data_IF_803127688325
#
_entry.id   IF_803127688325
#
_cell.length_a   1.000
_cell.length_b   1.000
_cell.length_c   1.000
_cell.angle_alpha   90.00
_cell.angle_beta   90.00
_cell.angle_gamma   90.00
#
_symmetry.space_group_name_H-M   'P 1'
#
loop_
_entity.id
_entity.type
_entity.pdbx_description
1 polymer ?
#
# COMPACT_ATOMS: atom_id res chain seq x y z
N UNK A 1 -2.40 -9.79 10.23
CA UNK A 1 -1.65 -9.65 9.10
C UNK A 1 -1.30 -11.00 8.91
N UNK A 2 -0.95 -12.02 9.92
CA UNK A 2 -0.60 -13.50 9.30
C UNK A 2 -1.70 -13.73 8.49
N UNK A 3 -2.73 -14.28 8.99
CA UNK A 3 -4.08 -15.14 8.14
C UNK A 3 -3.86 -14.24 6.57
N UNK A 4 -4.35 -12.99 6.58
CA UNK A 4 -4.32 -11.86 5.30
C UNK A 4 -2.98 -12.41 4.26
N UNK A 5 -2.19 -12.53 4.61
CA UNK A 5 -0.64 -12.60 3.91
C UNK A 5 -0.13 -14.35 3.65
N UNK A 6 -0.78 -14.94 4.27
CA UNK A 6 -0.91 -16.33 4.03
C UNK A 6 -1.79 -16.97 3.09
N UNK A 7 -3.13 -16.27 3.41
CA UNK A 7 -3.47 -16.86 1.94
C UNK A 7 -3.70 -16.19 1.06
N UNK A 8 -3.27 -15.04 0.62
CA UNK A 8 -2.69 -14.50 -0.56
C UNK A 8 -1.20 -14.85 -0.87
N UNK A 9 -0.16 -15.49 0.03
CA UNK A 9 0.83 -15.96 -0.50
C UNK A 9 0.67 -16.93 -1.49
N UNK A 10 -0.31 -18.32 -0.65
CA UNK A 10 -0.76 -19.41 -1.30
C UNK A 10 -1.95 -19.18 -2.82
N UNK A 11 -2.44 -18.57 -2.77
CA UNK A 11 -3.58 -17.92 -4.01
C UNK A 11 -2.04 -17.17 -4.83
N UNK A 12 -1.29 -16.30 -4.61
CA UNK A 12 -0.38 -15.83 -5.60
C UNK A 12 0.61 -16.82 -6.39
N UNK A 13 1.24 -17.95 -5.14
CA UNK A 13 1.58 -19.15 -5.35
C UNK A 13 0.80 -19.76 -6.30
N UNK A 14 -0.33 -20.19 -6.12
CA UNK A 14 -1.06 -21.07 -7.70
C UNK A 14 -1.38 -20.58 -8.44
N UNK A 15 -1.34 -19.21 -8.92
CA UNK A 15 -1.81 -18.59 -10.18
C UNK A 15 -0.63 -18.42 -10.82
N UNK A 16 0.41 -18.14 -9.97
CA UNK A 16 1.78 -17.78 -10.79
C UNK A 16 2.68 -19.28 -11.01
N UNK A 17 2.32 -20.30 -10.69
CA UNK A 17 3.02 -21.67 -10.42
C UNK A 17 4.53 -21.55 -9.79
N UNK A 18 4.32 -20.89 -8.41
CA UNK A 18 5.28 -20.44 -7.65
C UNK A 18 5.49 -21.12 -6.53
N UNK A 19 6.48 -21.76 -5.83
CA UNK A 19 6.29 -21.98 -4.20
C UNK A 19 7.25 -21.60 -3.34
N UNK A 20 7.86 -20.43 -4.02
CA UNK A 20 9.08 -19.66 -2.72
C UNK A 20 8.05 -18.29 -2.09
N UNK A 21 8.92 -17.97 -1.40
CA UNK A 21 8.69 -17.09 -0.27
C UNK A 21 8.17 -15.84 -1.22
N UNK A 22 6.76 -15.01 -0.76
CA UNK A 22 5.97 -14.43 -1.55
C UNK A 22 6.52 -12.74 -0.30
N UNK A 23 6.27 -13.02 0.62
CA UNK A 23 6.62 -11.50 1.50
C UNK A 23 8.18 -11.23 1.54
N UNK A 24 8.47 -10.25 2.12
CA UNK A 24 9.97 -9.95 2.35
C UNK A 24 9.76 -9.44 4.15
N UNK A 25 10.20 -10.53 4.81
CA UNK A 25 9.88 -10.31 6.48
C UNK A 25 8.47 -10.24 7.02
N UNK A 26 8.48 -9.93 8.15
CA UNK A 26 7.45 -9.91 9.05
C UNK A 26 6.85 -8.46 8.60
N UNK A 27 5.22 -8.40 9.12
CA UNK A 27 4.75 -7.34 9.25
C UNK A 27 5.15 -6.82 10.08
N UNK A 28 5.04 -5.26 9.94
CA UNK A 28 5.65 -4.03 11.05
C UNK A 28 4.13 -3.44 11.27
N UNK A 29 4.21 -3.15 12.45
CA UNK A 29 2.95 -2.68 13.52
C UNK A 29 3.75 -1.72 14.59
N UNK A 30 2.94 -0.27 14.45
CA UNK A 30 3.49 0.55 15.49
C UNK A 30 2.27 1.13 15.60
N UNK A 31 2.12 1.60 17.09
CA UNK A 31 1.29 2.26 17.53
C UNK A 31 0.89 4.11 17.44
N UNK A 32 0.30 4.58 16.74
CA UNK A 32 0.12 5.87 16.41
C UNK A 32 -0.82 6.27 17.06
N UNK A 33 -0.34 7.16 18.37
CA UNK A 33 -1.14 8.12 19.38
C UNK A 33 -1.51 9.27 19.25
N UNK A 34 -0.69 9.81 18.38
CA UNK A 34 -0.85 11.66 17.92
C UNK A 34 -1.16 11.52 16.45
N UNK A 35 -2.59 12.29 16.75
CA UNK A 35 -3.36 12.29 15.45
C UNK A 35 -2.59 13.62 14.57
N UNK A 36 -1.85 14.66 15.34
CA UNK A 36 -0.95 15.40 14.20
C UNK A 36 -0.09 14.32 13.23
N UNK A 37 0.70 13.40 14.14
CA UNK A 37 1.52 12.65 13.42
C UNK A 37 0.61 11.68 12.53
N UNK A 38 -0.17 10.74 12.66
CA UNK A 38 -1.12 10.24 11.31
C UNK A 38 -1.29 11.33 10.84
N UNK A 39 -1.72 12.37 10.34
CA UNK A 39 -1.36 13.09 9.14
C UNK A 39 -0.49 13.12 8.30
N UNK A 40 1.25 13.60 9.00
CA UNK A 40 2.15 13.35 8.01
C UNK A 40 2.14 11.95 7.84
N UNK A 41 2.14 10.81 8.58
CA UNK A 41 2.33 9.27 8.10
C UNK A 41 1.50 9.14 7.16
N UNK A 42 0.06 9.53 6.97
CA UNK A 42 -0.50 9.63 5.85
C UNK A 42 -0.09 9.94 4.40
N UNK A 43 -0.02 11.60 4.14
CA UNK A 43 0.70 12.23 3.22
C UNK A 43 1.84 10.96 2.87
N UNK A 44 3.01 10.47 3.97
CA UNK A 44 4.23 10.41 3.58
C UNK A 44 4.10 8.74 3.00
N UNK A 45 2.71 8.22 3.42
CA UNK A 45 2.45 6.60 2.59
C UNK A 45 2.14 7.05 0.74
N UNK A 46 1.01 8.32 0.77
CA UNK A 46 0.80 8.86 -0.26
C UNK A 46 1.60 9.26 -1.37
N UNK A 47 3.08 9.64 -0.79
CA UNK A 47 3.78 10.33 -1.59
C UNK A 47 4.39 8.63 -2.47
N UNK A 48 4.60 7.48 -1.25
CA UNK A 48 5.75 6.23 -1.63
C UNK A 48 5.59 6.14 -3.31
N UNK A 49 4.32 6.06 -3.80
CA UNK A 49 4.16 6.11 -5.89
C UNK A 49 5.19 7.18 -6.17
N UNK A 50 5.60 8.25 -5.89
CA UNK A 50 6.14 9.24 -5.89
C UNK A 50 7.84 9.07 -5.99
N UNK A 51 8.19 8.62 -4.42
CA UNK A 51 9.41 8.08 -3.89
C UNK A 51 9.73 7.38 -4.59
N UNK A 52 9.60 6.62 -5.41
CA UNK A 52 9.46 4.88 -6.05
C UNK A 52 9.61 5.38 -7.48
N UNK A 53 9.07 6.36 -8.12
CA UNK A 53 9.60 6.88 -9.45
C UNK A 53 8.13 6.20 -9.98
N UNK A 54 7.07 5.85 -9.87
CA UNK A 54 6.14 4.91 -10.06
C UNK A 54 4.98 5.88 -11.36
N UNK A 55 5.20 6.82 -10.44
CA UNK A 55 3.90 8.35 -11.19
C UNK A 55 4.57 9.09 -11.07
N UNK A 56 4.19 10.93 -12.22
CA UNK A 56 4.73 11.85 -11.76
C UNK A 56 3.89 12.60 -10.76
N UNK A 57 2.90 12.56 -10.49
CA UNK A 57 1.71 13.24 -9.70
C UNK A 57 1.11 11.81 -8.65
N UNK A 58 0.69 12.23 -7.39
CA UNK A 58 0.13 11.84 -6.69
C UNK A 58 -1.34 10.92 -6.94
N UNK A 59 -2.06 11.81 -7.71
CA UNK A 59 -3.51 11.43 -7.70
C UNK A 59 -3.15 10.43 -9.10
N UNK A 60 -1.98 10.02 -9.90
CA UNK A 60 -1.98 8.94 -11.05
C UNK A 60 -1.94 7.65 -10.58
N UNK A 61 -1.86 7.20 -9.05
CA UNK A 61 -1.26 6.10 -8.68
C UNK A 61 -2.55 5.30 -8.12
N UNK A 62 -3.32 4.65 -9.16
CA UNK A 62 -4.34 3.74 -9.23
C UNK A 62 -4.84 2.97 -7.51
N UNK A 63 -3.57 2.63 -6.90
CA UNK A 63 -3.76 2.11 -5.88
C UNK A 63 -4.17 2.73 -4.77
N UNK A 64 -4.22 3.84 -4.16
CA UNK A 64 -4.03 4.95 -3.40
C UNK A 64 -4.97 5.84 -2.38
N UNK A 65 -5.26 6.25 -1.58
CA UNK A 65 -6.47 6.80 -1.22
C UNK A 65 -6.93 8.12 -2.39
N UNK A 66 -5.59 8.85 -2.73
CA UNK A 66 -5.35 10.26 -3.04
C UNK A 66 -6.21 9.95 -4.65
N UNK A 67 -5.72 9.15 -5.24
CA UNK A 67 -6.70 8.64 -6.81
C UNK A 67 -7.96 8.91 -6.42
N UNK A 68 -8.52 7.52 -5.43
CA UNK A 68 -9.69 8.05 -5.26
C UNK A 68 -10.74 9.06 -5.07
N UNK A 69 -10.25 10.27 -4.19
CA UNK A 69 -10.45 11.66 -3.93
C UNK A 69 -10.20 12.19 -5.09
N UNK A 70 -9.48 12.49 -5.99
CA UNK A 70 -9.15 12.89 -7.35
C UNK A 70 -10.18 12.94 -8.05
N UNK A 71 -9.91 11.32 -8.20
CA UNK A 71 -11.59 11.00 -9.37
C UNK A 71 -12.82 11.05 -9.04
N UNK A 72 -13.11 11.23 -7.69
CA UNK A 72 -14.58 11.78 -7.17
C UNK A 72 -14.77 13.44 -7.62
N UNK A 73 -13.93 14.29 -7.44
CA UNK A 73 -13.75 15.72 -7.43
C UNK A 73 -13.73 15.91 -9.70
N UNK A 74 -13.63 14.56 -10.13
CA UNK A 74 -13.72 15.13 -11.56
C UNK A 74 -15.04 15.03 -11.96
N UNK A 75 -15.94 14.31 -11.23
CA UNK A 75 -17.59 13.93 -11.80
C UNK A 75 -18.33 14.99 -11.14
#
# INVERSE_FOLDING_TARGET
MRYLNATYAIYFNKKYKRSEHLWQGRFKSWYVANEAYLYILMRDIEQNPLKAKMVDKIEYYPYSSSYYFFKEEST
#
